data_IF_121219905607
#
_entry.id   IF_121219905607
#
_cell.length_a   1.000
_cell.length_b   1.000
_cell.length_c   1.000
_cell.angle_alpha   90.00
_cell.angle_beta   90.00
_cell.angle_gamma   90.00
#
_symmetry.space_group_name_H-M   'P 1'
#
loop_
_entity.id
_entity.type
_entity.pdbx_description
1 polymer ?
#
# COMPACT_ATOMS: atom_id res chain seq x y z
N UNK A 1 -1.85 15.69 -17.76
CA UNK A 1 -0.74 15.02 -17.36
C UNK A 1 -0.79 13.42 -16.69
N UNK A 2 -0.36 12.49 -17.42
CA UNK A 2 -0.40 11.19 -16.86
C UNK A 2 -0.51 10.76 -15.51
N UNK A 3 -1.04 10.62 -14.98
CA UNK A 3 -1.22 10.02 -13.67
C UNK A 3 -0.31 8.69 -13.32
N UNK A 4 0.63 9.15 -12.74
CA UNK A 4 1.60 7.83 -12.47
C UNK A 4 1.24 7.21 -11.15
N UNK A 5 0.36 6.59 -11.03
CA UNK A 5 0.12 6.00 -9.81
C UNK A 5 1.00 4.94 -9.03
N UNK A 6 1.92 4.76 -9.88
CA UNK A 6 3.73 3.82 -9.17
C UNK A 6 4.22 4.38 -8.55
N UNK A 7 4.35 5.69 -9.26
CA UNK A 7 5.27 6.69 -8.87
C UNK A 7 4.45 7.92 -7.57
N UNK A 8 3.28 7.71 -7.27
CA UNK A 8 2.88 8.36 -6.18
C UNK A 8 3.02 7.48 -4.63
N UNK A 9 3.27 6.24 -5.14
CA UNK A 9 3.12 5.20 -4.34
C UNK A 9 4.74 5.25 -3.49
N UNK A 10 5.65 5.19 -4.56
CA UNK A 10 7.28 5.36 -4.18
C UNK A 10 7.55 6.76 -3.69
N UNK A 11 6.80 7.83 -3.99
CA UNK A 11 7.06 9.19 -3.46
C UNK A 11 6.59 9.24 -2.20
N UNK A 12 5.64 8.59 -1.56
CA UNK A 12 5.02 8.46 -0.15
C UNK A 12 6.05 8.36 0.77
N UNK A 13 6.12 8.58 2.08
CA UNK A 13 7.06 8.12 3.18
C UNK A 13 6.73 6.98 3.61
N UNK A 14 5.58 6.45 3.58
CA UNK A 14 4.98 5.19 4.01
C UNK A 14 5.34 4.00 3.28
N UNK A 15 5.92 2.86 3.88
CA UNK A 15 6.73 1.41 3.27
C UNK A 15 5.57 0.47 2.92
N UNK A 16 3.87 0.38 4.13
CA UNK A 16 3.38 -0.18 3.85
C UNK A 16 1.56 0.65 3.34
N UNK A 17 1.10 -0.01 2.39
CA UNK A 17 -0.11 0.45 2.18
C UNK A 17 -1.59 -0.43 2.26
N UNK A 18 -2.25 -0.51 3.30
CA UNK A 18 -3.50 -0.98 2.39
C UNK A 18 -4.24 -0.76 1.32
N UNK A 19 -5.37 -1.24 0.77
CA UNK A 19 -5.93 -0.76 -0.19
C UNK A 19 -6.88 0.25 -0.29
N UNK A 20 -7.72 0.63 1.16
CA UNK A 20 -8.15 2.08 1.61
C UNK A 20 -6.66 2.96 1.51
N UNK A 21 -5.71 2.71 2.03
CA UNK A 21 -4.68 3.97 2.15
C UNK A 21 -4.61 3.94 0.43
N UNK A 22 -3.99 3.51 -0.62
CA UNK A 22 -4.14 3.62 -2.17
C UNK A 22 -5.25 4.19 -2.65
N UNK A 23 -6.25 3.64 -2.04
CA UNK A 23 -7.81 4.80 -3.17
C UNK A 23 -7.78 5.98 -2.75
N UNK A 24 -7.15 6.57 -1.34
CA UNK A 24 -6.99 7.70 -1.05
C UNK A 24 -5.83 8.31 -1.45
N UNK A 25 -5.25 8.03 -1.68
CA UNK A 25 -3.58 8.20 -2.35
C UNK A 25 -4.16 9.33 -3.57
N UNK A 26 -4.62 8.04 -4.29
CA UNK A 26 -4.91 7.61 -5.68
C UNK A 26 -6.53 8.57 -6.22
N UNK A 27 -7.45 9.54 -5.09
CA UNK A 27 -8.42 9.39 -5.24
C UNK A 27 -9.47 9.00 -5.88
N UNK A 28 -8.92 7.56 -6.01
CA UNK A 28 -9.75 6.58 -6.64
C UNK A 28 -10.90 5.50 -6.42
N UNK A 29 -12.28 6.06 -6.57
CA UNK A 29 -13.19 5.24 -5.67
C UNK A 29 -13.28 4.19 -5.96
N UNK A 30 -12.69 3.26 -7.65
CA UNK A 30 -13.21 1.86 -7.89
C UNK A 30 -12.16 1.22 -7.26
N UNK A 31 -12.43 0.61 -6.10
CA UNK A 31 -11.55 -0.18 -5.76
C UNK A 31 -11.39 -1.39 -5.94
N UNK A 32 -12.10 -1.84 -6.84
CA UNK A 32 -11.76 -3.07 -7.47
C UNK A 32 -10.40 -2.54 -8.94
N UNK A 33 -10.47 -1.88 -9.44
CA UNK A 33 -9.43 -0.81 -10.19
C UNK A 33 -8.66 -1.05 -9.80
N UNK A 34 -7.89 0.08 -8.07
CA UNK A 34 -6.84 -0.63 -6.91
C UNK A 34 -6.93 -1.45 -6.92
N UNK A 35 -7.48 -2.40 -6.72
CA UNK A 35 -6.89 -3.89 -6.13
C UNK A 35 -6.08 -4.54 -8.03
N UNK A 36 -6.75 -4.67 -8.57
CA UNK A 36 -6.19 -4.70 -10.38
C UNK A 36 -5.02 -4.50 -10.28
N UNK A 37 -5.11 -3.08 -10.12
CA UNK A 37 -3.55 -2.45 -10.12
C UNK A 37 -2.64 -2.79 -9.15
N UNK A 38 -2.78 -2.74 -8.21
CA UNK A 38 -2.02 -3.39 -7.06
C UNK A 38 -1.50 -4.77 -7.73
N UNK A 39 -1.99 -5.64 -7.71
CA UNK A 39 -1.80 -6.91 -8.55
C UNK A 39 -1.27 -7.14 -9.60
N UNK A 40 -0.93 -6.30 -10.30
CA UNK A 40 -0.59 -5.72 -11.72
C UNK A 40 0.85 -5.41 -10.90
N UNK A 41 0.79 -4.88 -10.52
CA UNK A 41 2.26 -4.14 -9.38
C UNK A 41 2.96 -5.33 -8.65
N UNK A 42 2.47 -6.07 -7.97
CA UNK A 42 2.96 -7.50 -7.37
C UNK A 42 3.49 -8.05 -8.47
N UNK A 43 2.43 -8.51 -9.55
CA UNK A 43 3.03 -9.67 -10.35
C UNK A 43 4.22 -9.09 -11.11
N UNK A 44 4.41 -7.91 -11.50
CA UNK A 44 5.50 -6.84 -12.16
C UNK A 44 6.90 -6.82 -10.51
N UNK A 45 6.92 -7.50 -10.16
CA UNK A 45 8.31 -7.30 -8.59
C UNK A 45 8.31 -5.62 -7.88
N UNK A 46 7.10 -5.03 -9.06
CA UNK A 46 7.20 -3.25 -8.10
C UNK A 46 6.63 -3.20 -6.89
N UNK A 47 5.64 -4.04 -5.98
CA UNK A 47 5.49 -4.40 -4.73
C UNK A 47 5.45 -5.53 -4.29
N UNK A 48 5.63 -5.76 -2.79
CA UNK A 48 5.08 -7.31 -1.99
C UNK A 48 3.82 -6.99 -1.67
N UNK A 49 3.31 -8.17 -1.61
CA UNK A 49 2.02 -8.48 -0.99
C UNK A 49 2.66 -9.70 0.43
N UNK A 50 2.14 -8.37 1.57
CA UNK A 50 2.22 -8.88 2.77
C UNK A 50 1.11 -9.49 3.45
N UNK A 51 0.20 -9.36 3.42
CA UNK A 51 -1.13 -10.03 3.68
C UNK A 51 -2.26 -9.34 2.76
N UNK A 52 -2.96 -10.25 2.71
CA UNK A 52 -4.66 -10.06 1.52
C UNK A 52 -4.59 -8.14 2.10
N UNK A 53 -4.60 -7.82 1.09
CA UNK A 53 -5.33 -6.12 1.38
C UNK A 53 -4.17 -5.30 1.65
N UNK A 54 -2.64 -5.74 2.02
CA UNK A 54 -1.84 -5.17 2.71
C UNK A 54 -0.58 -5.16 2.02
N UNK A 55 0.04 -4.56 1.34
CA UNK A 55 1.41 -4.12 0.18
C UNK A 55 2.60 -3.87 0.98
N UNK A 56 3.30 -3.61 0.37
CA UNK A 56 4.34 -2.87 1.08
C UNK A 56 5.12 -3.02 -0.57
N UNK A 57 6.11 -1.98 -0.07
CA UNK A 57 7.29 -1.21 -1.41
C UNK A 57 8.16 -2.07 -1.68
N UNK A 58 9.04 -3.20 -0.43
CA UNK A 58 9.64 -3.80 -1.04
C UNK A 58 10.20 -4.29 0.24
N UNK A 59 11.09 -5.67 1.13
CA UNK A 59 11.18 -7.06 1.60
C UNK A 59 10.89 -6.10 2.66
N UNK A 60 12.01 -4.72 2.93
CA UNK A 60 12.46 -4.30 4.43
C UNK A 60 11.66 -3.04 4.64
N UNK A 61 10.06 -3.50 4.89
CA UNK A 61 9.17 -2.59 4.92
C UNK A 61 8.94 -2.43 7.12
N UNK A 62 8.93 -0.89 7.42
CA UNK A 62 8.58 -0.58 8.78
C UNK A 62 7.81 -1.84 9.37
N UNK A 63 8.13 -2.49 10.07
CA UNK A 63 7.39 -3.42 11.17
C UNK A 63 6.20 -3.21 11.84
N UNK A 64 6.67 -1.91 12.64
CA UNK A 64 5.85 -1.19 13.12
C UNK A 64 4.45 -0.69 12.34
N UNK A 65 5.64 -0.14 11.53
CA UNK A 65 3.74 0.80 10.52
C UNK A 65 2.62 -0.92 10.07
N UNK A 66 3.24 -2.23 9.79
CA UNK A 66 2.63 -3.14 9.35
C UNK A 66 1.79 -3.40 10.73
N UNK A 67 2.35 -3.86 11.73
CA UNK A 67 1.71 -3.71 12.84
C UNK A 67 0.25 -3.04 13.06
N UNK A 68 0.57 -1.91 12.99
CA UNK A 68 -0.81 -0.63 12.91
C UNK A 68 -1.59 -0.67 11.82
N UNK A 69 -1.27 -1.39 10.94
CA UNK A 69 -2.25 -1.39 9.77
C UNK A 69 -2.85 -3.00 9.72
N UNK A 70 -2.83 -4.17 10.89
CA UNK A 70 -2.95 -5.43 11.26
C UNK A 70 -4.07 -5.14 12.55
N UNK A 71 -3.50 -4.49 13.26
CA UNK A 71 -3.92 -4.77 14.30
C UNK A 71 -4.72 -3.18 14.60
N UNK A 72 -6.00 -3.15 14.37
CA UNK A 72 -6.65 -1.90 14.55
C UNK A 72 -7.78 -1.79 15.36
N UNK A 73 -8.03 -1.05 15.93
CA UNK A 73 -7.13 -0.21 16.51
C UNK A 73 -5.91 -0.20 17.70
N UNK A 74 -5.36 0.23 17.13
CA UNK A 74 -3.23 -0.12 17.61
C UNK A 74 -3.02 1.34 17.89
N UNK A 75 -1.82 1.91 19.07
CA UNK A 75 -1.32 2.77 19.23
C UNK A 75 0.15 2.38 19.94
N UNK A 76 1.62 2.85 19.13
CA UNK A 76 2.52 2.33 19.83
C UNK A 76 2.94 3.26 20.92
N UNK A 77 2.84 2.44 22.31
CA UNK A 77 3.50 3.09 23.47
C UNK A 77 4.82 3.35 23.61
N UNK A 78 5.75 4.07 24.43
CA UNK A 78 6.86 4.10 24.77
C UNK A 78 7.12 3.89 26.29
#
# INVERSE_FOLDING_TARGET
MEKDYLLDLMRSKNTIFTTKDVSLLWQEPDVNFVRKKLYRYIKAGKLYSVRKGVYAKDKNYEKYELATKIFTPSYISF
#
